data_IF_825206389689
#
_entry.id   IF_825206389689
#
_cell.length_a   1.000
_cell.length_b   1.000
_cell.length_c   1.000
_cell.angle_alpha   90.00
_cell.angle_beta   90.00
_cell.angle_gamma   90.00
#
_symmetry.space_group_name_H-M   'P 1'
#
loop_
_entity.id
_entity.type
_entity.pdbx_description
1 polymer ?
#
# COMPACT_ATOMS: atom_id res chain seq x y z
N UNK A 1 17.98 -1.33 10.59
CA UNK A 1 17.60 -0.93 10.68
C UNK A 1 16.64 -0.82 10.98
N UNK A 2 16.32 -0.44 12.05
CA UNK A 2 15.12 -0.92 12.50
C UNK A 2 13.66 -1.03 12.42
N UNK A 3 13.87 -1.32 11.06
CA UNK A 3 13.14 -1.80 10.10
C UNK A 3 12.44 -3.08 9.92
N UNK A 4 13.60 -3.75 10.77
CA UNK A 4 14.14 -4.80 10.44
C UNK A 4 12.99 -5.57 11.56
N UNK A 5 12.71 -4.62 12.44
CA UNK A 5 11.81 -4.82 13.18
C UNK A 5 10.43 -5.70 12.71
N UNK A 6 10.23 -4.31 12.16
CA UNK A 6 8.68 -4.52 11.17
C UNK A 6 9.00 -5.53 10.76
N UNK A 7 9.61 -6.21 9.60
CA UNK A 7 9.70 -7.33 8.67
C UNK A 7 10.25 -8.84 9.43
N UNK A 8 10.06 -8.51 10.85
CA UNK A 8 10.48 -10.23 11.54
C UNK A 8 9.34 -10.70 11.62
N UNK A 9 8.04 -9.53 11.64
CA UNK A 9 6.75 -10.70 11.58
C UNK A 9 6.53 -11.25 9.94
N UNK A 10 6.89 -10.50 9.44
CA UNK A 10 6.27 -11.00 8.27
C UNK A 10 7.08 -10.70 6.83
N UNK A 11 7.58 -10.76 5.91
CA UNK A 11 8.59 -11.13 5.13
C UNK A 11 8.37 -9.52 4.33
N UNK A 12 7.64 -8.86 4.31
CA UNK A 12 7.18 -7.42 3.64
C UNK A 12 8.51 -7.05 4.17
N UNK A 13 8.70 -5.80 3.64
CA UNK A 13 9.65 -4.37 4.33
C UNK A 13 8.93 -3.02 3.53
N UNK A 14 8.01 -2.16 4.09
CA UNK A 14 8.16 -1.29 3.58
C UNK A 14 8.94 0.02 4.22
N UNK A 15 9.34 0.84 3.22
CA UNK A 15 10.13 2.20 3.39
C UNK A 15 9.15 3.23 2.96
N UNK A 16 9.21 3.95 3.76
CA UNK A 16 8.80 5.48 4.40
C UNK A 16 9.86 6.36 3.06
N UNK A 17 9.29 6.72 2.06
CA UNK A 17 10.18 7.63 1.69
C UNK A 17 9.64 9.17 1.36
N UNK A 18 8.55 9.46 1.84
CA UNK A 18 8.29 10.60 2.24
C UNK A 18 6.73 10.78 3.31
N UNK A 19 7.28 11.67 4.49
CA UNK A 19 6.00 11.17 5.48
C UNK A 19 5.80 13.06 5.40
N UNK A 20 4.70 13.53 4.69
CA UNK A 20 4.06 14.75 4.89
C UNK A 20 3.04 15.08 5.59
N UNK A 21 2.97 16.30 5.74
CA UNK A 21 1.69 16.57 6.44
C UNK A 21 0.72 16.34 5.72
N UNK A 22 -0.45 16.07 4.72
CA UNK A 22 -1.05 15.41 4.06
C UNK A 22 -1.05 14.23 2.73
N UNK A 23 0.29 13.55 3.14
CA UNK A 23 0.74 12.41 2.23
C UNK A 23 2.18 11.54 2.66
N UNK A 24 1.70 10.75 2.69
CA UNK A 24 2.64 9.82 3.20
C UNK A 24 2.82 8.90 2.18
N UNK A 25 4.50 8.60 1.27
CA UNK A 25 4.74 7.82 0.21
C UNK A 25 5.49 6.78 0.89
N UNK A 26 5.10 5.29 0.31
CA UNK A 26 5.41 4.78 0.91
C UNK A 26 6.11 3.36 -0.11
N UNK A 27 7.27 3.10 -0.40
CA UNK A 27 7.56 1.86 -0.91
C UNK A 27 7.60 0.92 -0.26
N UNK A 28 6.63 -0.69 -1.11
CA UNK A 28 6.67 -1.69 -0.64
C UNK A 28 6.99 -2.78 -1.19
N UNK A 29 8.25 -3.40 -0.16
CA UNK A 29 8.83 -4.67 -0.84
C UNK A 29 8.05 -6.25 -0.66
N UNK A 30 7.33 -6.74 -1.00
CA UNK A 30 7.28 -8.16 -0.45
C UNK A 30 7.68 -9.05 -1.52
N UNK A 31 7.94 -10.47 -0.74
CA UNK A 31 8.16 -11.96 -1.11
C UNK A 31 6.96 -12.35 -1.28
N UNK A 32 7.11 -13.11 -2.49
CA UNK A 32 6.18 -14.26 -2.84
C UNK A 32 5.46 -14.67 -2.17
N UNK A 33 4.20 -14.48 -1.70
CA UNK A 33 3.48 -15.57 -0.52
C UNK A 33 3.34 -14.23 0.34
N UNK A 34 3.53 -12.99 0.50
CA UNK A 34 3.92 -12.20 1.38
C UNK A 34 2.35 -11.81 1.67
N UNK A 35 1.70 -10.97 2.62
CA UNK A 35 0.28 -10.41 2.75
C UNK A 35 0.25 -9.52 3.40
N UNK A 36 -0.43 -8.16 2.73
CA UNK A 36 -0.59 -7.23 3.58
C UNK A 36 -2.08 -7.77 4.23
N UNK A 37 -2.48 -7.47 5.36
CA UNK A 37 -3.64 -8.03 6.05
C UNK A 37 -4.79 -6.58 5.96
N UNK A 38 -6.03 -7.53 5.81
CA UNK A 38 -7.07 -5.89 5.63
C UNK A 38 -6.59 -5.04 6.42
N UNK A 39 -6.88 -4.01 6.03
CA UNK A 39 -6.75 -2.54 7.19
C UNK A 39 -7.41 -1.62 6.30
N UNK A 40 -7.51 -0.43 7.02
CA UNK A 40 -8.11 0.76 5.76
C UNK A 40 -6.73 1.71 6.06
N UNK A 41 -7.10 2.82 5.33
CA UNK A 41 -6.77 4.06 5.35
C UNK A 41 -7.47 5.28 6.17
N UNK A 42 -7.00 6.32 6.42
CA UNK A 42 -7.92 7.27 7.06
C UNK A 42 -7.93 8.24 6.04
N UNK A 43 -7.23 8.01 4.80
CA UNK A 43 -7.32 8.77 3.59
C UNK A 43 -7.49 8.28 2.35
N UNK A 44 -7.76 8.37 1.38
CA UNK A 44 -7.62 7.40 -0.08
C UNK A 44 -6.24 7.46 -0.46
N UNK A 45 -6.17 6.34 -1.05
CA UNK A 45 -4.67 6.13 -1.37
C UNK A 45 -4.57 5.74 -2.64
N UNK A 46 -3.94 5.25 -3.08
CA UNK A 46 -2.98 5.00 -4.25
C UNK A 46 -2.25 3.71 -4.56
N UNK A 47 -2.10 2.41 -5.13
CA UNK A 47 -1.19 1.80 -4.82
C UNK A 47 -0.72 1.77 -6.60
N UNK A 48 0.84 1.20 -6.74
CA UNK A 48 0.95 1.60 -8.12
C UNK A 48 2.24 0.23 -8.31
N UNK A 49 2.31 -0.60 -9.05
CA UNK A 49 2.63 -1.89 -9.11
C UNK A 49 4.17 -1.29 -9.88
N UNK A 50 5.35 -1.47 -9.06
CA UNK A 50 6.65 -0.68 -10.10
C UNK A 50 6.96 -2.59 -10.51
N UNK A 51 7.08 -3.58 -9.87
CA UNK A 51 7.39 -4.71 -10.17
C UNK A 51 6.65 -5.83 -9.78
N UNK A 52 6.94 -7.34 -10.28
CA UNK A 52 5.97 -7.84 -9.63
C UNK A 52 4.69 -8.56 -10.07
N UNK A 53 3.85 -8.99 -8.80
CA UNK A 53 2.14 -8.89 -9.82
C UNK A 53 1.71 -9.12 -8.08
N UNK A 54 0.70 -8.73 -7.70
CA UNK A 54 0.39 -9.08 -6.37
C UNK A 54 -1.83 -9.14 -6.88
N UNK A 55 -2.28 -9.24 -5.55
CA UNK A 55 -3.62 -9.61 -5.85
C UNK A 55 -4.17 -8.50 -4.72
N UNK A 56 -5.05 -7.59 -5.26
CA UNK A 56 -5.71 -6.76 -4.40
C UNK A 56 -7.26 -7.17 -4.26
N UNK A 57 -7.33 -7.07 -3.03
CA UNK A 57 -8.89 -7.34 -2.51
C UNK A 57 -9.11 -5.84 -1.86
N UNK A 58 -10.79 -5.44 -2.42
CA UNK A 58 -10.93 -4.32 -1.67
C UNK A 58 -12.82 -4.58 -2.06
N UNK A 59 -13.37 -4.14 -1.02
CA UNK A 59 -15.08 -4.02 -1.39
C UNK A 59 -15.71 -5.66 -2.14
N UNK A 60 -14.92 -6.52 -1.42
CA UNK A 60 -15.52 -7.69 -1.90
C UNK A 60 -14.89 -8.35 -3.73
N UNK A 61 -14.04 -7.28 -3.84
CA UNK A 61 -13.49 -7.61 -5.57
C UNK A 61 -12.30 -7.95 -5.29
N UNK A 62 -11.65 -8.41 -5.79
CA UNK A 62 -10.20 -8.94 -6.25
C UNK A 62 -9.60 -8.52 -7.51
N UNK A 63 -8.43 -8.31 -7.59
CA UNK A 63 -8.12 -7.62 -9.00
C UNK A 63 -6.44 -7.96 -8.71
N UNK A 64 -6.14 -8.46 -9.63
CA UNK A 64 -4.98 -9.02 -10.21
C UNK A 64 -4.02 -7.66 -10.84
N UNK A 65 -3.15 -7.90 -10.45
CA UNK A 65 -1.93 -6.31 -11.00
C UNK A 65 -0.75 -6.62 -10.92
N UNK A 66 -0.52 -6.40 -12.14
CA UNK A 66 1.07 -6.32 -12.83
C UNK A 66 1.57 -5.06 -12.81
N UNK A 67 3.06 -4.80 -13.23
CA UNK A 67 3.50 -3.37 -13.48
C UNK A 67 2.84 -2.70 -14.52
N UNK A 68 2.73 -1.18 -13.81
CA UNK A 68 2.09 -0.15 -15.05
C UNK A 68 0.68 0.32 -14.19
N UNK A 69 0.38 -0.75 -13.49
CA UNK A 69 -1.47 -0.87 -13.03
C UNK A 69 -1.15 0.09 -11.72
N UNK A 70 -2.32 1.01 -11.68
CA UNK A 70 -2.09 1.67 -10.70
C UNK A 70 -3.88 1.54 -10.13
N UNK A 71 -3.90 1.33 -8.70
CA UNK A 71 -5.45 0.91 -7.99
C UNK A 71 -5.10 2.22 -7.10
N UNK A 72 -7.01 2.70 -6.60
CA UNK A 72 -6.89 3.57 -5.87
C UNK A 72 -8.13 3.20 -4.94
N UNK A 73 -8.02 4.00 -3.83
CA UNK A 73 -9.25 3.00 -2.88
C UNK A 73 -9.67 4.65 -1.91
N UNK A 74 -10.93 4.19 -1.60
CA UNK A 74 -11.33 5.98 -0.87
C UNK A 74 -11.01 5.21 0.67
N UNK A 75 -11.08 6.59 1.25
CA UNK A 75 -11.02 6.38 2.78
C UNK A 75 -11.89 5.61 3.17
N UNK A 76 -11.20 4.66 4.25
CA UNK A 76 -12.11 3.73 5.26
C UNK A 76 -12.57 2.50 4.30
N UNK A 77 -11.84 2.48 3.27
CA UNK A 77 -12.53 0.84 2.50
C UNK A 77 -11.66 -0.06 2.71
N UNK A 78 -11.49 -1.36 3.18
CA UNK A 78 -11.00 -2.24 3.97
C UNK A 78 -10.35 -2.84 2.80
N UNK A 79 -8.88 -3.06 2.61
CA UNK A 79 -8.22 -3.59 1.66
C UNK A 79 -6.81 -4.50 1.97
N UNK A 80 -6.26 -5.75 1.18
CA UNK A 80 -5.78 -6.26 1.47
C UNK A 80 -4.11 -6.08 0.40
N UNK A 81 -3.48 -6.70 0.36
CA UNK A 81 -2.91 -7.17 -1.16
C UNK A 81 -1.78 -8.04 -0.68
N UNK A 82 -1.85 -9.15 -1.64
CA UNK A 82 -0.70 -10.83 -1.50
C UNK A 82 -0.30 -11.06 -2.67
N UNK A 83 1.21 -10.92 -2.52
CA UNK A 83 2.22 -11.16 -3.41
C UNK A 83 2.01 -12.18 -4.09
N UNK A 84 2.08 -12.32 -5.39
CA UNK A 84 1.82 -13.72 -6.19
C UNK A 84 2.96 -13.61 -6.41
N UNK A 85 3.77 -12.64 -6.42
CA UNK A 85 5.33 -13.33 -6.70
C UNK A 85 6.36 -12.01 -5.81
N UNK A 86 7.74 -12.24 -5.87
CA UNK A 86 8.18 -10.87 -5.40
C UNK A 86 7.52 -9.76 -6.21
N UNK A 87 7.49 -8.77 -5.50
CA UNK A 87 6.66 -7.34 -6.09
C UNK A 87 7.13 -6.64 -4.97
N UNK A 88 7.12 -5.02 -6.02
CA UNK A 88 7.46 -3.75 -5.57
C UNK A 88 6.01 -2.87 -5.44
N UNK A 89 5.82 -2.47 -5.08
CA UNK A 89 4.71 -1.53 -4.91
C UNK A 89 4.87 -0.13 -4.38
N UNK A 90 4.60 1.09 -5.10
CA UNK A 90 4.43 2.01 -4.31
C UNK A 90 3.34 2.89 -3.93
N UNK A 91 2.83 2.91 -2.61
CA UNK A 91 1.52 3.32 -1.89
C UNK A 91 1.65 4.94 -1.85
N UNK A 92 0.61 5.59 -1.84
CA UNK A 92 0.63 7.09 -1.92
C UNK A 92 -0.83 7.41 -0.63
N UNK A 93 -0.73 7.33 0.55
CA UNK A 93 -1.61 7.73 1.14
C UNK A 93 -2.04 8.90 1.61
N UNK A 94 -3.31 9.60 1.37
CA UNK A 94 -3.67 10.81 2.17
C UNK A 94 -3.97 10.96 3.46
N UNK A 95 -3.07 11.70 4.42
CA UNK A 95 -3.30 11.33 5.58
C UNK A 95 -4.51 12.66 5.83
N UNK A 96 -3.98 14.26 5.27
CA UNK A 96 -4.60 14.97 5.33
C UNK A 96 -5.84 15.15 6.41
N UNK A 97 -6.10 16.30 7.08
CA UNK A 97 -6.78 16.18 7.66
C UNK A 97 -7.06 18.04 6.98
N UNK A 98 -7.11 18.30 6.52
CA UNK A 98 -7.48 18.92 6.09
C UNK A 98 -7.82 19.44 5.59
N UNK A 99 -8.35 19.56 5.19
CA UNK A 99 -8.48 19.81 4.82
C UNK A 99 -9.19 20.72 4.62
N UNK A 100 -9.40 21.10 4.64
CA UNK A 100 -9.16 22.14 4.41
C UNK A 100 -9.30 22.69 3.69
N UNK A 101 -9.13 23.47 3.75
CA UNK A 101 -8.93 23.75 3.34
C UNK A 101 -8.49 23.87 2.44
N UNK A 102 -8.58 23.99 1.79
CA UNK A 102 -8.73 24.28 0.74
C UNK A 102 -8.96 24.36 0.21
N UNK A 103 -9.11 25.05 0.20
CA UNK A 103 -9.71 25.41 0.25
C UNK A 103 -9.22 25.74 0.23
#
# INVERSE_FOLDING_TARGET
MREEKAWQGGRRNAITLLKGEGLNVVLLVMKEGDRLDEHSAPGPMTLSVQEGRIRFSAADEEVGAEPGTLLGCDAGVRHSVEAVGDAVCLLNVVTGRERRELS
#
